data_IF_149309422187
#
_entry.id   IF_149309422187
#
_cell.length_a   1.000
_cell.length_b   1.000
_cell.length_c   1.000
_cell.angle_alpha   90.00
_cell.angle_beta   90.00
_cell.angle_gamma   90.00
#
_symmetry.space_group_name_H-M   'P 1'
#
loop_
_entity.id
_entity.type
_entity.pdbx_description
1 polymer ?
#
# COMPACT_ATOMS: atom_id res chain seq x y z
N UNK A 1 -2.26 -6.04 19.44
CA UNK A 1 -3.13 -6.18 19.20
C UNK A 1 -3.58 -5.54 18.06
N UNK A 2 -3.71 -6.43 16.84
CA UNK A 2 -4.31 -5.47 15.38
C UNK A 2 -5.68 -5.40 15.83
N UNK A 3 -6.15 -4.01 14.89
CA UNK A 3 -6.74 -3.23 14.71
C UNK A 3 -7.31 -4.43 13.55
N UNK A 4 -8.82 -5.07 14.22
CA UNK A 4 -9.32 -5.79 12.86
C UNK A 4 -10.40 -5.35 12.48
N UNK A 5 -10.66 -3.96 12.94
CA UNK A 5 -12.12 -3.07 11.50
C UNK A 5 -11.32 -2.12 10.42
N UNK A 6 -10.00 -2.07 10.94
CA UNK A 6 -9.30 -0.66 10.13
C UNK A 6 -9.84 0.43 10.65
N UNK A 7 -9.64 1.80 10.03
CA UNK A 7 -9.86 3.19 10.72
C UNK A 7 -10.81 3.53 8.96
N UNK A 8 -11.20 4.43 10.03
CA UNK A 8 -11.84 5.50 8.64
C UNK A 8 -11.38 6.23 8.17
N UNK A 9 -10.41 6.64 8.77
CA UNK A 9 -9.18 8.00 7.81
C UNK A 9 -7.83 7.54 7.94
N UNK A 10 -7.00 7.66 7.26
CA UNK A 10 -6.07 7.50 6.80
C UNK A 10 -5.20 9.09 5.85
N UNK A 11 -4.10 9.25 5.94
CA UNK A 11 -3.18 10.33 5.94
C UNK A 11 -1.91 9.59 5.12
N UNK A 12 -1.57 10.13 3.57
CA UNK A 12 -0.08 10.05 2.88
C UNK A 12 0.47 11.87 2.33
N UNK A 13 1.21 11.18 2.75
CA UNK A 13 2.26 12.17 2.20
C UNK A 13 2.82 11.86 0.67
N UNK A 14 2.53 12.53 -0.37
CA UNK A 14 3.49 12.30 -1.72
C UNK A 14 4.72 13.84 -1.53
N UNK A 15 5.86 13.45 -1.17
CA UNK A 15 6.86 14.53 -0.93
C UNK A 15 7.46 14.80 -2.54
N UNK A 16 7.02 14.39 -3.41
CA UNK A 16 7.54 14.76 -4.75
C UNK A 16 6.54 15.80 -5.44
N UNK A 17 5.33 16.15 -4.66
CA UNK A 17 4.48 17.32 -4.84
C UNK A 17 4.28 18.00 -3.73
N UNK A 18 4.93 17.43 -3.23
CA UNK A 18 4.23 18.23 -1.50
C UNK A 18 2.49 18.32 -1.09
N UNK A 19 2.27 17.16 -1.37
CA UNK A 19 0.65 17.05 -1.41
C UNK A 19 0.62 16.09 -0.10
N UNK A 20 -0.01 16.38 0.84
CA UNK A 20 -0.78 15.50 1.79
C UNK A 20 -2.48 15.06 1.55
N UNK A 21 -2.44 13.79 1.29
CA UNK A 21 -3.63 13.37 1.26
C UNK A 21 -4.52 12.88 2.04
N UNK A 22 -5.45 13.01 2.44
CA UNK A 22 -6.70 12.66 2.84
C UNK A 22 -7.63 11.80 3.02
N UNK A 23 -7.80 10.20 3.03
CA UNK A 23 -8.60 8.76 2.91
C UNK A 23 -9.51 9.48 3.65
N UNK A 24 -10.71 9.55 3.71
CA UNK A 24 -12.06 9.59 4.26
C UNK A 24 -13.30 7.93 3.91
N UNK A 25 -12.77 6.74 4.46
CA UNK A 25 -13.57 5.84 4.09
C UNK A 25 -14.87 6.19 5.10
N UNK A 26 -15.90 5.68 3.98
CA UNK A 26 -17.32 5.84 3.94
C UNK A 26 -17.87 3.92 3.68
N UNK A 27 -19.09 3.59 3.99
CA UNK A 27 -19.74 1.96 3.61
C UNK A 27 -19.52 2.55 2.34
N UNK A 28 -18.90 1.64 1.35
CA UNK A 28 -18.62 1.12 0.05
C UNK A 28 -17.93 1.76 -0.31
N UNK A 29 -17.33 3.04 -0.32
CA UNK A 29 -16.61 3.80 -0.53
C UNK A 29 -15.56 4.40 0.21
N UNK A 30 -14.42 5.15 -0.45
CA UNK A 30 -13.69 6.10 0.16
C UNK A 30 -13.31 7.03 -0.48
N UNK A 31 -13.64 8.03 -0.20
CA UNK A 31 -13.27 9.88 -0.40
C UNK A 31 -12.07 10.14 0.31
N UNK A 32 -10.86 10.54 -1.38
CA UNK A 32 -10.14 11.06 -1.35
C UNK A 32 -9.79 12.92 -1.55
N UNK A 33 -9.26 13.74 -0.84
CA UNK A 33 -9.10 14.84 -0.55
C UNK A 33 -7.29 15.24 -0.89
N UNK A 34 -7.07 16.34 -1.27
CA UNK A 34 -5.72 16.70 -1.06
C UNK A 34 -5.46 18.11 -0.76
N UNK A 35 -4.62 18.22 -0.09
CA UNK A 35 -4.07 19.31 0.77
C UNK A 35 -2.85 19.64 0.15
N UNK A 36 -2.96 21.17 -0.29
CA UNK A 36 -1.03 21.53 -0.44
C UNK A 36 -0.94 22.67 -0.45
N UNK A 37 0.22 23.25 -0.01
CA UNK A 37 0.57 24.63 0.52
C UNK A 37 -0.18 24.92 1.95
N UNK A 38 -0.44 23.87 2.72
CA UNK A 38 -0.89 23.97 3.83
C UNK A 38 -1.80 24.88 3.77
N UNK A 39 -2.50 24.83 2.70
CA UNK A 39 -4.11 26.01 2.26
C UNK A 39 -5.32 24.62 2.75
N UNK A 40 -5.81 25.11 3.86
CA UNK A 40 -6.83 24.47 4.42
C UNK A 40 -8.37 25.16 4.05
N UNK A 41 -8.32 25.94 3.29
CA UNK A 41 -9.68 26.73 3.27
C UNK A 41 -10.68 26.06 1.96
N UNK A 42 -10.41 25.21 1.23
CA UNK A 42 -10.79 24.20 0.48
C UNK A 42 -10.31 23.11 -0.38
N UNK A 43 -10.45 21.78 0.67
CA UNK A 43 -9.43 20.69 -0.23
C UNK A 43 -10.08 20.16 -1.15
N UNK A 44 -9.40 20.11 -2.36
CA UNK A 44 -9.89 19.72 -3.53
C UNK A 44 -10.40 18.18 -3.25
N UNK A 45 -11.95 17.19 -4.00
CA UNK A 45 -11.78 15.76 -3.75
C UNK A 45 -11.06 16.34 -4.96
N UNK A 46 -10.46 14.90 -4.94
CA UNK A 46 -8.94 14.28 -6.32
C UNK A 46 -9.79 13.26 -6.61
N UNK A 47 -10.70 12.38 -6.12
CA UNK A 47 -11.42 11.10 -6.32
C UNK A 47 -12.13 10.35 -5.46
N UNK A 48 -12.15 9.01 -5.87
CA UNK A 48 -12.75 7.95 -4.61
C UNK A 48 -12.30 6.24 -5.09
N UNK A 49 -12.24 5.78 -4.03
CA UNK A 49 -11.75 5.01 -4.44
C UNK A 49 -13.48 3.59 -4.05
N UNK A 50 -13.84 3.41 -5.03
CA UNK A 50 -14.79 2.65 -4.99
C UNK A 50 -14.95 0.96 -4.95
N UNK A 51 -16.28 0.56 -4.21
CA UNK A 51 -15.82 -1.20 -3.43
C UNK A 51 -15.33 -0.95 -2.82
N UNK A 52 -14.33 -0.09 -1.70
CA UNK A 52 -13.40 -0.02 -0.73
C UNK A 52 -14.29 0.25 0.72
N UNK A 53 -13.27 0.41 1.96
CA UNK A 53 -14.59 0.23 3.49
C UNK A 53 -13.20 0.84 4.42
N UNK A 54 -13.04 0.14 5.01
CA UNK A 54 -12.15 0.66 6.39
C UNK A 54 -10.99 0.61 5.91
N UNK A 55 -10.03 1.67 6.16
CA UNK A 55 -8.70 1.72 5.67
C UNK A 55 -7.99 1.25 6.71
N UNK A 56 -6.92 0.02 5.94
CA UNK A 56 -5.77 -0.78 6.49
C UNK A 56 -4.64 0.67 6.47
N UNK A 57 -4.17 1.27 5.20
CA UNK A 57 -3.46 2.24 5.20
C UNK A 57 -3.69 2.80 3.78
N UNK A 58 -2.87 3.82 3.53
CA UNK A 58 -3.20 4.63 2.38
C UNK A 58 -1.68 5.13 2.13
N UNK A 59 -0.78 5.14 1.22
CA UNK A 59 0.01 5.53 0.87
C UNK A 59 0.28 6.51 -0.60
N UNK A 60 1.31 7.26 -0.84
CA UNK A 60 1.06 8.26 -1.83
C UNK A 60 2.50 8.23 -2.61
N UNK A 61 2.84 8.77 -3.74
CA UNK A 61 4.08 8.42 -4.22
C UNK A 61 3.65 9.71 -5.74
N UNK A 62 4.20 11.04 -6.27
CA UNK A 62 4.11 10.82 -7.43
C UNK A 62 3.08 10.77 -8.12
N UNK A 63 1.68 11.24 -7.27
CA UNK A 63 0.52 11.06 -8.07
C UNK A 63 0.09 10.34 -7.71
N UNK A 64 0.37 9.49 -7.42
CA UNK A 64 -0.57 8.15 -7.28
C UNK A 64 -0.55 7.64 -5.87
N UNK A 65 -1.53 7.44 -5.56
CA UNK A 65 -2.42 6.85 -4.00
C UNK A 65 -2.61 5.57 -4.24
N UNK A 66 -1.85 4.60 -3.36
CA UNK A 66 -2.60 3.05 -3.12
C UNK A 66 -3.20 2.88 -1.70
N UNK A 67 -4.46 2.28 -2.23
CA UNK A 67 -4.99 2.41 -0.80
C UNK A 67 -5.74 0.83 -0.29
N UNK A 68 -4.95 0.12 0.72
CA UNK A 68 -5.37 -0.68 1.00
C UNK A 68 -7.11 -1.01 1.88
N UNK A 69 -7.90 -1.38 1.65
CA UNK A 69 -8.72 -1.69 2.86
C UNK A 69 -9.65 -2.77 2.89
N UNK A 70 -10.62 -2.73 3.68
CA UNK A 70 -11.77 -4.01 3.84
C UNK A 70 -12.50 -3.58 3.96
N UNK A 71 -13.17 -4.35 2.47
CA UNK A 71 -14.92 -4.58 2.49
C UNK A 71 -15.46 -5.08 3.02
N UNK A 72 -14.63 -6.41 3.12
CA UNK A 72 -15.14 -7.89 4.09
C UNK A 72 -14.31 -8.53 4.41
N UNK A 73 -13.92 -9.84 4.87
CA UNK A 73 -12.89 -10.51 5.36
C UNK A 73 -11.22 -10.33 4.86
N UNK A 74 -11.22 -9.83 3.45
CA UNK A 74 -9.89 -10.13 2.95
C UNK A 74 -9.62 -8.24 2.34
N UNK A 75 -8.50 -8.22 2.85
CA UNK A 75 -7.58 -6.91 2.46
C UNK A 75 -7.78 -6.80 1.10
N UNK A 76 -7.75 -5.59 0.22
CA UNK A 76 -8.18 -5.16 -1.01
C UNK A 76 -7.08 -4.12 -1.34
N UNK A 77 -6.56 -4.56 -2.35
CA UNK A 77 -5.80 -3.27 -2.82
C UNK A 77 -6.58 -2.28 -3.99
N UNK A 78 -6.16 -1.01 -4.27
CA UNK A 78 -6.58 -0.44 -5.15
C UNK A 78 -5.36 0.68 -5.28
N UNK A 79 -5.49 1.32 -6.46
CA UNK A 79 -4.47 2.21 -6.67
C UNK A 79 -5.36 3.28 -7.48
N UNK A 80 -5.03 4.56 -7.18
CA UNK A 80 -5.26 5.88 -7.83
C UNK A 80 -4.75 6.43 -8.67
N UNK A 81 -4.81 7.18 -9.72
CA UNK A 81 -4.02 8.08 -10.17
C UNK A 81 -5.05 9.64 -9.89
N UNK A 82 -4.30 10.31 -8.72
CA UNK A 82 -4.91 11.51 -8.54
C UNK A 82 -5.12 13.12 -8.91
N UNK A 83 -4.33 13.10 -9.92
CA UNK A 83 -4.71 14.12 -11.45
C UNK A 83 -5.83 13.68 -12.04
N UNK A 84 -6.37 12.46 -12.13
CA UNK A 84 -7.56 12.18 -12.79
C UNK A 84 -9.08 11.65 -11.73
N UNK A 85 -8.40 11.38 -10.91
CA UNK A 85 -9.74 10.82 -9.97
C UNK A 85 -10.13 8.80 -10.01
N UNK A 86 -9.00 8.88 -11.12
CA UNK A 86 -9.41 7.18 -11.86
C UNK A 86 -8.70 5.93 -11.12
N UNK A 87 -9.30 5.53 -9.94
CA UNK A 87 -9.26 4.53 -9.40
C UNK A 87 -9.80 2.61 -10.02
N UNK A 88 -9.02 1.70 -9.32
CA UNK A 88 -9.09 0.63 -10.06
C UNK A 88 -8.54 -0.19 -8.83
N UNK A 89 -9.19 -1.49 -9.20
CA UNK A 89 -9.28 -2.87 -8.26
C UNK A 89 -7.65 -3.72 -8.59
N UNK A 90 -6.93 -3.78 -7.78
CA UNK A 90 -5.84 -4.77 -8.14
C UNK A 90 -5.78 -5.94 -7.89
N UNK A 91 -6.77 -6.86 -8.49
CA UNK A 91 -7.69 -7.71 -8.44
C UNK A 91 -5.54 -8.67 -8.82
N UNK A 92 -6.16 -9.74 -7.31
CA UNK A 92 -4.95 -10.62 -7.25
C UNK A 92 -4.16 -9.94 -5.86
N UNK A 93 -4.29 -8.92 -5.19
CA UNK A 93 -2.88 -8.04 -4.10
C UNK A 93 -3.80 -7.83 -2.44
N UNK A 94 -3.07 -8.26 -1.69
CA UNK A 94 -3.84 -8.45 -0.29
C UNK A 94 -2.76 -7.76 0.54
N UNK A 95 -2.93 -6.28 0.39
CA UNK A 95 -1.91 -5.43 0.66
C UNK A 95 -1.40 -4.98 2.07
N UNK A 96 -1.39 -6.24 3.20
CA UNK A 96 -0.94 -5.89 3.87
C UNK A 96 -0.22 -5.05 4.60
N UNK A 97 1.06 -4.65 3.27
CA UNK A 97 2.25 -3.98 3.19
C UNK A 97 2.09 -3.47 2.02
N UNK A 98 2.77 -2.16 1.54
CA UNK A 98 2.83 -1.57 0.64
C UNK A 98 4.45 -0.76 0.45
N UNK A 99 4.60 0.38 -0.64
CA UNK A 99 5.29 0.87 -0.48
C UNK A 99 6.14 1.22 -1.68
N UNK A 100 6.50 2.31 -2.37
CA UNK A 100 7.17 3.04 -3.56
C UNK A 100 8.59 3.31 -3.63
N UNK A 101 9.09 2.36 -4.03
CA UNK A 101 10.48 3.00 -4.10
C UNK A 101 11.32 4.33 -5.31
N UNK A 102 12.21 4.67 -5.32
CA UNK A 102 13.01 5.44 -5.69
C UNK A 102 12.77 5.57 -7.35
N UNK A 103 12.08 4.59 -8.15
CA UNK A 103 11.98 4.42 -9.64
C UNK A 103 10.30 4.69 -9.95
N UNK A 104 9.73 4.73 -7.99
CA UNK A 104 8.15 4.50 -7.83
C UNK A 104 7.58 3.31 -8.82
N UNK A 105 8.39 2.55 -8.58
CA UNK A 105 8.24 0.81 -8.64
C UNK A 105 7.15 0.81 -7.27
N UNK A 106 6.11 -0.21 -7.56
CA UNK A 106 5.39 -0.34 -6.33
C UNK A 106 5.45 -2.01 -5.85
N UNK A 107 6.22 -1.51 -4.35
CA UNK A 107 6.26 -3.19 -3.41
C UNK A 107 4.75 -3.10 -2.89
N UNK A 108 4.26 -4.40 -2.96
CA UNK A 108 2.50 -5.36 -2.67
C UNK A 108 3.32 -6.41 -2.12
N UNK A 109 1.97 -6.84 -1.38
CA UNK A 109 2.01 -8.82 -0.79
C UNK A 109 1.04 -8.91 -2.13
N UNK A 110 1.22 -10.48 -2.67
CA UNK A 110 0.00 -10.48 -3.55
C UNK A 110 -0.96 -11.27 -2.49
N UNK A 111 -1.82 -12.18 -2.95
CA UNK A 111 -2.62 -12.49 -2.33
C UNK A 111 -2.54 -14.11 -2.08
N UNK A 112 -3.24 -14.45 -1.01
CA UNK A 112 -2.84 -15.79 -0.36
C UNK A 112 -2.44 -16.75 -1.11
N UNK A 113 -4.01 -17.10 -2.04
CA UNK A 113 -3.99 -18.13 -3.25
C UNK A 113 -2.99 -18.10 -3.67
N UNK A 114 -2.13 -17.87 -4.22
CA UNK A 114 -0.99 -17.69 -4.65
C UNK A 114 0.64 -17.92 -4.43
N UNK A 115 -0.11 -18.26 -2.79
CA UNK A 115 1.32 -18.47 -1.21
C UNK A 115 1.85 -17.12 -1.20
N UNK A 116 2.33 -16.73 -0.44
CA UNK A 116 2.96 -15.27 0.60
C UNK A 116 3.97 -14.96 -0.64
N UNK A 117 4.03 -13.62 -0.85
CA UNK A 117 4.91 -13.43 -2.06
C UNK A 117 5.00 -11.56 -1.55
N UNK A 118 6.46 -11.25 -1.53
CA UNK A 118 6.58 -9.37 -1.32
C UNK A 118 6.49 -9.49 -3.54
N UNK A 119 6.16 -8.58 -3.73
CA UNK A 119 6.15 -8.24 -5.39
C UNK A 119 6.87 -6.55 -5.41
N UNK A 120 7.52 -6.89 -6.34
CA UNK A 120 7.67 -5.41 -7.08
C UNK A 120 7.05 -5.41 -8.28
N UNK A 121 6.08 -4.55 -8.08
CA UNK A 121 5.96 -4.27 -9.13
C UNK A 121 6.20 -2.55 -10.42
N UNK A 122 6.01 -2.57 -12.12
CA UNK A 122 6.64 -1.31 -12.38
C UNK A 122 4.97 -0.59 -12.45
N UNK A 123 5.20 0.79 -13.52
CA UNK A 123 4.07 1.27 -13.12
C UNK A 123 3.02 0.75 -14.32
N UNK A 124 2.90 -0.60 -15.09
CA UNK A 124 1.80 -1.07 -15.37
C UNK A 124 1.15 -2.34 -14.91
N UNK A 125 2.06 -2.18 -13.59
CA UNK A 125 1.78 -3.56 -12.52
C UNK A 125 2.13 -4.77 -12.65
N UNK A 126 3.16 -4.84 -13.76
CA UNK A 126 3.67 -5.92 -14.34
C UNK A 126 4.86 -6.66 -13.17
N UNK A 127 4.65 -7.60 -12.94
CA UNK A 127 6.02 -7.98 -11.95
C UNK A 127 7.00 -7.90 -12.27
N UNK A 128 8.09 -7.11 -11.90
CA UNK A 128 9.24 -7.43 -12.03
C UNK A 128 10.46 -8.25 -11.16
N UNK A 129 9.95 -8.53 -9.53
CA UNK A 129 10.75 -9.32 -9.02
C UNK A 129 9.08 -9.81 -7.63
N UNK A 130 9.90 -10.71 -7.60
CA UNK A 130 9.25 -11.54 -6.10
C UNK A 130 10.01 -12.29 -4.98
N UNK A 131 9.81 -11.67 -3.63
CA UNK A 131 10.27 -12.37 -2.98
C UNK A 131 9.17 -13.47 -2.17
N UNK A 132 10.26 -14.33 -1.84
CA UNK A 132 8.95 -15.59 -1.19
C UNK A 132 9.24 -15.40 0.07
N UNK A 133 7.79 -15.73 0.88
CA UNK A 133 7.94 -15.50 2.48
C UNK A 133 8.19 -17.35 2.53
N UNK A 134 8.65 -17.77 3.99
CA UNK A 134 9.24 -18.47 4.51
C UNK A 134 8.14 -18.89 5.60
N UNK A 135 7.93 -20.13 6.30
CA UNK A 135 6.85 -20.09 7.31
C UNK A 135 6.12 -19.16 7.40
N UNK A 136 4.79 -19.11 6.61
CA UNK A 136 4.12 -18.22 6.12
C UNK A 136 2.55 -18.45 7.54
N UNK A 137 2.58 -19.19 8.24
CA UNK A 137 1.69 -19.44 9.54
C UNK A 137 1.76 -18.33 10.08
N UNK A 138 2.64 -17.27 10.22
CA UNK A 138 2.29 -16.60 11.47
C UNK A 138 2.39 -15.12 10.81
N UNK A 139 2.38 -15.08 9.43
CA UNK A 139 2.09 -13.64 8.48
C UNK A 139 0.74 -13.86 8.14
N UNK A 140 -0.20 -13.34 8.66
CA UNK A 140 -1.81 -12.65 8.88
C UNK A 140 -1.53 -11.35 7.73
N UNK A 141 -2.89 -11.22 6.95
CA UNK A 141 -2.88 -10.62 5.87
C UNK A 141 -2.73 -9.36 5.91
N UNK A 142 -3.33 -8.92 7.07
CA UNK A 142 -3.07 -7.21 7.51
C UNK A 142 -2.29 -6.87 8.18
N UNK A 143 -0.58 -7.92 8.13
CA UNK A 143 0.49 -7.07 8.90
C UNK A 143 1.48 -7.07 8.05
N UNK A 144 2.17 -6.10 7.99
CA UNK A 144 2.97 -5.53 7.05
C UNK A 144 4.23 -5.92 7.66
N UNK A 145 4.82 -6.75 6.50
CA UNK A 145 6.28 -7.28 6.66
C UNK A 145 7.51 -6.56 5.79
N UNK A 146 7.32 -5.68 5.51
CA UNK A 146 8.12 -4.77 4.35
C UNK A 146 7.86 -3.59 4.66
N UNK A 147 9.17 -2.94 4.77
CA UNK A 147 8.97 -0.85 4.72
C UNK A 147 10.21 -1.16 3.83
N UNK A 148 9.54 0.40 2.96
CA UNK A 148 10.69 0.66 2.10
C UNK A 148 11.32 1.73 3.05
N UNK A 149 12.79 2.38 3.06
CA UNK A 149 13.56 2.99 2.59
C UNK A 149 13.60 4.34 1.33
N UNK A 150 13.08 4.95 1.83
CA UNK A 150 12.59 5.77 0.60
C UNK A 150 14.58 6.87 -0.05
N UNK A 151 14.85 7.10 1.15
CA UNK A 151 16.17 7.67 0.86
C UNK A 151 17.61 7.08 0.26
N UNK A 152 17.54 5.84 0.56
CA UNK A 152 18.32 4.79 0.43
C UNK A 152 17.89 3.88 -1.10
N UNK A 153 16.80 3.91 -1.25
CA UNK A 153 16.25 2.93 -1.88
C UNK A 153 16.32 1.16 -1.24
N UNK A 154 16.24 1.42 -0.13
CA UNK A 154 16.36 0.00 0.61
C UNK A 154 14.72 -0.78 0.99
N UNK A 155 14.65 -2.08 0.59
CA UNK A 155 13.32 -2.30 1.00
C UNK A 155 13.93 -3.69 2.01
N UNK A 156 13.05 -3.36 3.62
CA UNK A 156 13.25 -4.09 4.88
C UNK A 156 12.17 -4.99 4.56
N UNK A 157 12.48 -6.19 4.62
CA UNK A 157 11.33 -7.40 4.96
C UNK A 157 11.46 -8.10 6.23
N UNK A 158 10.89 -7.91 7.17
CA UNK A 158 10.71 -9.50 8.34
C UNK A 158 10.20 -9.97 8.04
N UNK A 159 10.94 -11.50 7.94
CA UNK A 159 10.15 -12.52 7.98
C UNK A 159 11.30 -13.67 8.56
N UNK A 160 9.98 -14.95 8.85
CA UNK A 160 11.13 -16.25 9.33
C UNK A 160 12.57 -16.59 8.60
N UNK A 161 13.41 -16.90 8.86
CA UNK A 161 14.60 -17.36 7.86
C UNK A 161 14.01 -18.94 7.91
N UNK A 162 15.25 -20.28 6.79
CA UNK A 162 14.87 -20.80 6.39
C UNK A 162 15.23 -21.89 7.61
N UNK A 163 15.77 -21.83 8.83
CA UNK A 163 15.84 -22.28 10.58
C UNK A 163 14.28 -22.07 11.45
N UNK A 164 13.34 -21.33 10.34
CA UNK A 164 12.23 -20.44 11.64
C UNK A 164 12.79 -19.75 12.50
N UNK A 165 13.44 -18.88 12.48
CA UNK A 165 13.96 -17.35 13.15
C UNK A 165 13.63 -16.30 12.55
N UNK A 166 12.94 -15.22 13.38
CA UNK A 166 12.64 -14.13 12.72
C UNK A 166 13.77 -13.71 12.50
N UNK A 167 13.66 -12.51 11.50
CA UNK A 167 15.05 -12.11 10.80
C UNK A 167 14.34 -10.88 9.93
N UNK A 168 15.60 -10.03 9.57
CA UNK A 168 14.97 -8.98 8.56
C UNK A 168 16.15 -9.13 7.47
N UNK A 169 15.42 -8.97 6.44
CA UNK A 169 16.39 -9.01 5.15
C UNK A 169 15.71 -7.94 4.47
N UNK A 170 17.35 -7.17 4.14
CA UNK A 170 17.66 -6.51 3.18
C UNK A 170 17.68 -6.39 1.64
N UNK A 171 16.77 -6.03 0.80
CA UNK A 171 16.83 -5.85 -0.62
C UNK A 171 17.59 -3.94 -1.12
N UNK A 172 17.96 -4.07 -2.28
CA UNK A 172 18.34 -2.85 -2.48
C UNK A 172 17.48 -2.79 -4.04
N UNK A 173 16.59 -2.23 -3.60
CA UNK A 173 15.52 -1.56 -5.14
C UNK A 173 15.52 -0.70 -5.61
N UNK A 174 17.23 -0.23 -5.87
CA UNK A 174 17.26 0.61 -7.07
C UNK A 174 18.00 0.17 -8.27
N UNK A 175 17.80 -1.54 -8.39
CA UNK A 175 17.93 -2.18 -9.49
C UNK A 175 17.22 -3.11 -9.84
#
# INVERSE_FOLDING_TARGET
MANPTGKFIDVAWDASENVIYLANGEISTTIVRAFSNMDLSVPAVVGNFQSSGNIISLHAANRKLYLCSFISTIPKGYLMDATGGYSYYMSNYDPGCFGFDKQNRIWTRNAPTLGHMLLMLDSSLSVQKSLKFFNETYITNDCPVAKLDTPTGMVYMLHFNAANELAVYKYNSNF
#
